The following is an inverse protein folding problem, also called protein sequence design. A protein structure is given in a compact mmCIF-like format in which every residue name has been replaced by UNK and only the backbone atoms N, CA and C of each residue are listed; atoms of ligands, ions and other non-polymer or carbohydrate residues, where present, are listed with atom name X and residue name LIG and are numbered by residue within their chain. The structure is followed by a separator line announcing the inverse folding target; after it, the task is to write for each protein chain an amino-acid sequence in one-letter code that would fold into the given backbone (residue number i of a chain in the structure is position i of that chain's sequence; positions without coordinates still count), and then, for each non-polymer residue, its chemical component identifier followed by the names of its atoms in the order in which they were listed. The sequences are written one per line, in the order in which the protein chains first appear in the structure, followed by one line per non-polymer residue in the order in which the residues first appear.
data_IF_464454348341
#
_entry.id   IF_464454348341
#
_cell.length_a   1.000
_cell.length_b   1.000
_cell.length_c   1.000
_cell.angle_alpha   90.00
_cell.angle_beta   90.00
_cell.angle_gamma   90.00
#
_symmetry.space_group_name_H-M   'P 1'
#
loop_
_entity.id
_entity.type
_entity.pdbx_description
1 polymer ?
#
# COMPACT_ATOMS: atom_id res chain seq x y z
N UNK A 1 24.26 0.58 31.32
CA UNK A 1 23.69 1.59 30.64
C UNK A 1 22.94 0.17 28.98
N UNK A 2 22.36 -1.06 29.59
CA UNK A 2 22.01 -1.46 28.71
C UNK A 2 21.09 -0.68 27.30
N UNK A 3 20.80 -0.36 26.39
CA UNK A 3 20.12 0.08 25.02
C UNK A 3 19.44 -1.35 24.57
N UNK A 4 18.46 -1.58 25.30
CA UNK A 4 17.35 -2.18 24.84
C UNK A 4 16.71 -1.86 23.26
N UNK A 5 17.62 -2.28 22.10
CA UNK A 5 16.77 -2.09 20.45
C UNK A 5 15.59 -2.39 20.61
N UNK A 6 14.38 -1.87 20.97
CA UNK A 6 13.02 -1.66 20.76
C UNK A 6 13.06 -1.99 19.26
N UNK A 7 13.18 -3.10 18.62
CA UNK A 7 12.56 -3.43 17.16
C UNK A 7 11.57 -2.57 17.10
N UNK A 8 10.76 -1.72 16.29
CA UNK A 8 9.32 -1.23 16.01
C UNK A 8 8.38 -3.15 16.44
N UNK A 9 7.65 -3.00 17.11
CA UNK A 9 6.24 -3.85 17.25
C UNK A 9 5.80 -3.91 15.88
N UNK A 10 6.01 -5.18 14.89
CA UNK A 10 5.00 -4.84 13.75
C UNK A 10 3.48 -5.29 14.34
N UNK A 11 3.17 -4.11 13.58
CA UNK A 11 1.74 -3.96 13.73
C UNK A 11 0.90 -5.29 13.77
N UNK A 12 -0.40 -5.55 14.15
CA UNK A 12 -1.17 -6.59 14.52
C UNK A 12 -1.84 -6.89 13.32
N UNK A 13 -2.16 -5.70 12.22
CA UNK A 13 -2.97 -5.70 10.92
C UNK A 13 -1.96 -5.24 10.27
N UNK A 14 -1.50 -4.95 9.08
CA UNK A 14 -1.27 -4.62 7.88
C UNK A 14 -2.04 -4.76 6.55
N UNK A 15 -2.28 -3.43 5.76
CA UNK A 15 -2.82 -3.58 4.46
C UNK A 15 -1.95 -4.01 3.64
N UNK A 16 -2.09 -5.37 2.93
CA UNK A 16 -1.52 -5.92 1.68
C UNK A 16 -2.53 -5.73 0.02
N UNK A 17 -2.03 -3.96 -0.29
CA UNK A 17 -2.32 -3.81 -1.39
C UNK A 17 -1.96 -5.01 -2.68
N UNK A 18 -2.60 -5.46 -3.41
CA UNK A 18 -2.16 -6.51 -4.84
C UNK A 18 -2.65 -5.87 -6.27
N UNK A 19 -1.41 -5.40 -6.80
CA UNK A 19 -2.11 -5.22 -8.21
C UNK A 19 -2.42 -6.63 -9.21
N UNK A 20 -3.96 -6.17 -9.81
CA UNK A 20 -3.91 -7.49 -10.32
C UNK A 20 -3.55 -7.62 -12.31
N UNK A 21 -2.27 -6.80 -12.58
CA UNK A 21 -1.70 -6.55 -13.43
C UNK A 21 -1.26 -7.84 -13.78
N UNK A 22 -1.90 -8.93 -14.96
CA UNK A 22 -0.92 -10.12 -15.29
C UNK A 22 -1.57 -11.14 -14.32
N UNK A 23 -1.86 -11.01 -13.18
CA UNK A 23 -2.90 -12.17 -12.61
C UNK A 23 -4.55 -11.78 -12.62
N UNK A 24 -5.01 -13.54 -12.35
CA UNK A 24 -6.26 -13.67 -12.50
C UNK A 24 -6.84 -13.05 -10.92
N UNK A 25 -7.41 -12.00 -10.71
CA UNK A 25 -7.52 -11.52 -9.50
C UNK A 25 -8.86 -12.34 -8.79
N UNK A 26 -8.57 -12.97 -7.88
CA UNK A 26 -9.20 -13.66 -6.81
C UNK A 26 -9.76 -12.74 -5.34
N UNK A 27 -9.74 -11.30 -5.28
CA UNK A 27 -9.77 -10.72 -4.10
C UNK A 27 -11.07 -9.46 -4.89
N UNK A 28 -11.70 -8.88 -3.60
CA UNK A 28 -12.18 -7.46 -3.70
C UNK A 28 -11.35 -6.19 -3.09
N UNK A 29 -11.85 -5.29 -3.91
CA UNK A 29 -10.77 -3.37 -3.22
C UNK A 29 -9.48 -3.30 -4.01
N UNK A 30 -9.07 -3.20 -2.94
CA UNK A 30 -7.30 -3.26 -3.20
C UNK A 30 -6.66 -4.36 -3.20
N UNK A 31 -7.26 -4.89 -1.94
CA UNK A 31 -6.33 -6.19 -1.63
C UNK A 31 -6.35 -7.36 -0.71
N UNK A 32 -5.86 -7.68 0.34
CA UNK A 32 -6.37 -8.17 1.86
C UNK A 32 -5.73 -7.43 2.91
N UNK A 33 -6.89 -7.54 4.36
CA UNK A 33 -5.98 -7.68 5.35
C UNK A 33 -5.41 -8.21 6.18
N UNK A 34 -3.97 -8.51 6.01
CA UNK A 34 -2.98 -9.38 7.17
C UNK A 34 -2.84 -9.47 8.34
N UNK A 35 -3.45 -10.23 8.80
CA UNK A 35 -3.54 -10.10 9.89
C UNK A 35 -2.84 -11.46 11.03
N UNK A 36 -2.12 -11.04 11.97
CA UNK A 36 -1.33 -11.69 12.90
C UNK A 36 -2.00 -12.87 13.93
N UNK A 37 -1.52 -13.91 13.87
CA UNK A 37 -2.08 -14.80 14.75
C UNK A 37 -2.56 -14.47 15.99
N UNK A 38 -3.80 -14.51 16.58
CA UNK A 38 -3.96 -13.83 17.51
C UNK A 38 -4.91 -12.14 17.47
N UNK A 39 -4.78 -11.95 16.43
CA UNK A 39 -4.86 -10.61 16.06
C UNK A 39 -6.27 -10.56 15.78
N UNK A 40 -7.41 -9.75 15.22
CA UNK A 40 -8.41 -9.25 14.68
C UNK A 40 -9.00 -8.45 13.92
N UNK A 41 -10.46 -8.35 13.29
CA UNK A 41 -10.39 -7.19 12.98
C UNK A 41 -12.07 -7.22 12.77
N UNK A 42 -13.05 -5.80 13.25
CA UNK A 42 -14.22 -5.86 12.93
C UNK A 42 -14.92 -5.44 11.77
N UNK A 43 -15.71 -5.37 11.46
CA UNK A 43 -16.48 -4.94 10.28
C UNK A 43 -18.01 -4.19 10.80
N UNK A 44 -18.16 -3.12 9.89
CA UNK A 44 -19.13 -2.25 10.36
C UNK A 44 -20.39 -2.41 9.45
N UNK A 45 -21.80 -3.05 9.57
CA UNK A 45 -22.80 -3.47 9.03
C UNK A 45 -24.08 -2.23 9.07
N UNK A 46 -23.72 -1.08 8.26
CA UNK A 46 -25.16 -0.29 8.53
C UNK A 46 -26.11 -0.24 7.15
N UNK A 47 -25.57 -1.07 6.16
CA UNK A 47 -26.68 -1.01 5.22
C UNK A 47 -27.22 -1.72 4.91
N UNK A 48 -27.61 -3.16 6.23
CA UNK A 48 -28.54 -3.90 5.52
C UNK A 48 -30.38 -3.40 4.53
N UNK A 49 -30.76 -4.26 3.59
CA UNK A 49 -31.55 -3.79 2.84
C UNK A 49 -32.90 -4.24 3.41
N UNK A 50 -32.67 -5.32 4.01
CA UNK A 50 -34.39 -6.02 4.77
C UNK A 50 -34.17 -6.80 5.90
N UNK A 51 -34.81 -6.86 7.14
CA UNK A 51 -35.01 -7.60 7.52
C UNK A 51 -35.56 -9.17 7.68
N UNK A 52 -34.08 -10.30 7.95
CA UNK A 52 -34.11 -11.39 8.07
C UNK A 52 -32.87 -12.29 8.30
N UNK A 53 -32.28 -13.33 8.37
CA UNK A 53 -31.67 -14.14 8.75
C UNK A 53 -30.37 -14.09 7.59
N UNK A 54 -28.84 -13.40 8.17
CA UNK A 54 -27.75 -13.65 6.57
C UNK A 54 -27.03 -14.53 6.78
N UNK A 55 -26.46 -15.27 5.91
CA UNK A 55 -25.32 -16.04 6.44
C UNK A 55 -24.19 -15.53 5.63
N UNK A 56 -23.08 -15.37 6.89
CA UNK A 56 -21.91 -14.83 6.82
C UNK A 56 -20.94 -15.57 6.29
N UNK A 57 -20.49 -15.22 5.14
CA UNK A 57 -19.01 -15.57 4.32
C UNK A 57 -17.97 -15.33 4.67
N UNK A 58 -16.75 -15.72 4.75
CA UNK A 58 -15.55 -14.93 5.04
C UNK A 58 -14.63 -15.25 3.80
N UNK A 59 -13.83 -14.51 3.59
CA UNK A 59 -13.26 -15.02 2.04
C UNK A 59 -11.54 -14.64 2.74
N UNK A 60 -10.69 -15.21 2.52
CA UNK A 60 -9.43 -15.57 3.08
C UNK A 60 -8.38 -15.91 2.32
N UNK A 61 -7.09 -16.09 2.40
CA UNK A 61 -6.04 -16.60 1.70
C UNK A 61 -5.23 -16.46 3.04
N UNK A 62 -4.56 -18.36 3.09
CA UNK A 62 -3.56 -18.56 3.91
C UNK A 62 -1.75 -18.33 3.55
N UNK A 63 -1.61 -17.76 3.99
CA UNK A 63 0.02 -17.78 3.65
C UNK A 63 0.32 -19.24 4.04
N UNK A 64 0.21 -20.04 4.79
CA UNK A 64 1.13 -21.26 4.79
C UNK A 64 -0.14 -22.38 4.78
N UNK A 65 0.66 -23.57 5.09
CA UNK A 65 0.21 -25.13 5.22
C UNK A 65 -1.07 -25.12 6.43
N UNK A 66 -1.10 -24.11 7.32
CA UNK A 66 -1.70 -24.63 8.78
C UNK A 66 -3.32 -24.03 8.88
N UNK A 67 -3.96 -24.61 9.31
CA UNK A 67 -4.94 -24.54 9.15
C UNK A 67 -5.52 -23.48 10.56
N UNK A 68 -6.34 -22.81 10.27
CA UNK A 68 -6.77 -21.59 11.19
C UNK A 68 -7.79 -21.53 11.58
N UNK A 69 -8.27 -20.69 12.70
CA UNK A 69 -9.57 -20.85 13.63
C UNK A 69 -9.86 -19.84 13.26
N UNK A 70 -11.40 -18.78 13.44
CA UNK A 70 -11.89 -17.86 13.50
C UNK A 70 -13.08 -18.22 14.72
N UNK A 71 -12.71 -16.89 15.84
CA UNK A 71 -14.01 -16.43 16.88
C UNK A 71 -14.59 -15.33 16.32
N UNK A 72 -15.80 -15.81 16.06
CA UNK A 72 -16.80 -14.93 15.62
C UNK A 72 -17.42 -14.06 16.78
N UNK A 73 -18.17 -12.94 16.64
CA UNK A 73 -19.07 -12.23 17.84
C UNK A 73 -19.98 -11.20 16.76
N UNK A 74 -21.08 -11.25 16.97
CA UNK A 74 -21.72 -10.03 16.11
C UNK A 74 -22.26 -9.04 17.39
N UNK A 75 -22.72 -8.01 17.77
CA UNK A 75 -22.83 -7.02 18.14
C UNK A 75 -23.53 -5.81 17.42
N UNK A 76 -24.56 -5.55 18.41
CA UNK A 76 -24.91 -3.38 17.96
C UNK A 76 -25.01 -3.26 19.70
N UNK A 77 -24.58 -1.77 19.40
CA UNK A 77 -24.51 -0.28 20.33
C UNK A 77 -26.49 -0.09 20.61
N UNK A 78 -27.00 -0.65 19.79
CA UNK A 78 -28.91 0.07 19.76
C UNK A 78 -29.46 -1.85 19.07
N UNK A 79 -30.79 -1.63 20.33
CA UNK A 79 -31.48 -2.86 20.15
C UNK A 79 -31.81 -3.20 18.94
N UNK A 80 -31.86 -4.07 18.63
CA UNK A 80 -32.78 -4.42 17.22
C UNK A 80 -34.58 -4.14 17.41
N UNK A 81 -35.13 -3.44 16.93
CA UNK A 81 -36.94 -3.09 16.93
C UNK A 81 -37.82 -3.65 16.48
N UNK A 82 -37.27 -4.35 15.19
CA UNK A 82 -37.79 -5.25 14.36
C UNK A 82 -38.73 -6.36 14.98
N UNK A 83 -39.77 -6.83 14.71
CA UNK A 83 -40.74 -7.61 15.35
C UNK A 83 -39.97 -9.14 14.74
N UNK A 84 -38.86 -9.18 13.74
CA UNK A 84 -38.19 -10.33 13.45
C UNK A 84 -37.31 -10.22 13.71
N UNK A 85 -36.18 -9.22 14.07
CA UNK A 85 -35.16 -9.20 14.81
C UNK A 85 -35.11 -9.15 16.18
N UNK A 86 -35.83 -7.81 16.98
CA UNK A 86 -35.80 -7.28 18.34
C UNK A 86 -36.01 -8.50 19.69
N UNK A 87 -36.03 -10.05 19.04
CA UNK A 87 -35.69 -10.01 20.44
C UNK A 87 -34.16 -11.23 20.62
N UNK A 88 -33.35 -11.16 19.62
CA UNK A 88 -32.46 -11.78 19.10
C UNK A 88 -31.12 -11.15 19.45
N UNK A 89 -30.69 -10.04 20.54
CA UNK A 89 -29.55 -10.25 21.17
C UNK A 89 -28.70 -11.16 22.33
N UNK A 90 -28.87 -13.11 22.13
CA UNK A 90 -28.34 -13.45 22.77
C UNK A 90 -26.67 -13.67 23.19
N UNK A 91 -26.60 -12.74 24.16
CA UNK A 91 -25.32 -12.42 24.99
C UNK A 91 -24.30 -12.64 23.69
N UNK A 92 -23.53 -11.62 23.56
CA UNK A 92 -22.19 -11.76 22.39
C UNK A 92 -21.78 -13.25 22.35
N UNK A 93 -22.85 -14.09 21.98
CA UNK A 93 -22.14 -15.69 22.31
C UNK A 93 -20.89 -15.67 21.54
N UNK A 94 -19.73 -15.18 21.28
CA UNK A 94 -18.82 -15.98 20.45
C UNK A 94 -18.70 -17.24 20.02
N UNK A 95 -18.68 -17.73 18.72
CA UNK A 95 -18.39 -19.29 18.42
C UNK A 95 -17.19 -19.09 17.57
N UNK A 96 -16.35 -20.36 17.54
CA UNK A 96 -15.76 -20.78 16.44
C UNK A 96 -15.71 -21.55 15.26
N UNK A 97 -14.96 -21.14 14.62
CA UNK A 97 -14.74 -21.98 13.12
C UNK A 97 -13.63 -22.47 12.55
N UNK A 98 -13.24 -23.62 12.39
CA UNK A 98 -12.13 -23.67 11.65
C UNK A 98 -11.99 -22.92 10.27
N UNK A 99 -10.59 -22.64 10.03
CA UNK A 99 -10.52 -21.99 8.47
C UNK A 99 -9.68 -23.10 7.58
N UNK A 100 -9.56 -24.53 6.92
CA UNK A 100 -9.02 -24.69 6.85
C UNK A 100 -8.43 -24.07 5.25
N UNK A 101 -6.73 -24.98 5.49
CA UNK A 101 -5.51 -23.88 4.20
C UNK A 101 -5.77 -24.51 3.12
N UNK A 102 -6.66 -25.24 2.70
CA UNK A 102 -7.32 -25.69 1.27
C UNK A 102 -8.26 -25.17 0.41
N UNK A 103 -9.00 -23.89 1.49
CA UNK A 103 -10.13 -23.16 0.85
C UNK A 103 -9.85 -21.59 0.92
N UNK A 104 -10.25 -21.08 0.38
CA UNK A 104 -10.45 -19.65 0.12
C UNK A 104 -11.75 -18.60 0.78
N UNK A 105 -12.61 -19.52 1.08
CA UNK A 105 -13.28 -18.68 1.61
C UNK A 105 -14.67 -20.15 2.80
N UNK A 106 -15.00 -19.29 3.94
CA UNK A 106 -16.00 -20.26 4.52
C UNK A 106 -17.07 -19.69 4.61
N UNK A 107 -18.40 -20.58 4.74
CA UNK A 107 -19.46 -20.41 4.91
C UNK A 107 -19.56 -20.13 6.66
N UNK A 108 -19.58 -19.67 7.39
CA UNK A 108 -20.37 -19.67 8.58
C UNK A 108 -21.58 -19.93 9.34
N UNK A 109 -21.39 -21.14 10.52
CA UNK A 109 -22.00 -21.86 10.66
C UNK A 109 -23.46 -21.55 11.22
N UNK A 110 -23.51 -20.08 11.87
CA UNK A 110 -24.18 -19.33 12.34
C UNK A 110 -25.04 -18.19 11.58
N UNK A 111 -25.78 -18.15 10.89
CA UNK A 111 -26.69 -16.94 10.54
C UNK A 111 -26.72 -15.75 12.27
N UNK A 112 -27.30 -14.84 11.15
CA UNK A 112 -27.68 -13.58 12.24
C UNK A 112 -28.73 -13.05 11.74
N UNK A 113 -29.20 -12.54 12.09
CA UNK A 113 -30.53 -11.71 11.97
C UNK A 113 -29.76 -10.01 11.86
N UNK A 114 -29.88 -9.68 10.84
CA UNK A 114 -29.68 -8.18 10.69
C UNK A 114 -30.96 -7.44 9.82
N UNK A 115 -30.93 -6.38 10.47
CA UNK A 115 -32.55 -5.28 10.14
C UNK A 115 -31.54 -4.04 9.45
N UNK A 116 -33.06 -3.52 8.76
CA UNK A 116 -32.03 -1.82 8.82
C UNK A 116 -32.30 -0.98 9.58
N UNK A 117 -31.53 0.26 9.74
CA UNK A 117 -31.08 1.12 10.57
C UNK A 117 -30.76 0.81 11.47
N UNK A 118 -30.14 -0.11 11.50
CA UNK A 118 -29.34 -0.96 12.84
C UNK A 118 -28.11 -0.85 12.63
N UNK A 119 -27.04 -0.08 13.28
CA UNK A 119 -25.67 -0.44 12.76
C UNK A 119 -25.17 -1.34 13.87
N UNK A 120 -24.75 -2.51 12.95
CA UNK A 120 -24.06 -3.67 13.66
C UNK A 120 -22.38 -3.77 13.75
N UNK A 121 -21.50 -4.52 14.35
CA UNK A 121 -20.29 -4.40 14.06
C UNK A 121 -20.07 -6.51 14.41
N UNK A 122 -19.39 -6.79 13.31
CA UNK A 122 -19.14 -8.28 13.57
C UNK A 122 -17.63 -8.63 13.61
N UNK A 123 -17.51 -8.72 14.49
CA UNK A 123 -16.06 -8.87 15.61
C UNK A 123 -15.29 -10.22 15.07
N UNK A 124 -14.04 -10.42 14.47
CA UNK A 124 -13.76 -11.47 13.92
C UNK A 124 -12.43 -11.22 15.03
N UNK A 125 -11.87 -12.74 15.60
CA UNK A 125 -10.17 -12.79 16.14
C UNK A 125 -9.87 -14.22 15.58
N UNK A 126 -8.41 -13.93 15.04
CA UNK A 126 -8.06 -15.43 13.98
C UNK A 126 -6.66 -16.05 14.70
N UNK A 127 -6.81 -17.05 14.75
CA UNK A 127 -5.73 -17.34 15.48
C UNK A 127 -5.22 -19.23 14.88
N UNK A 128 -4.38 -20.01 14.74
CA UNK A 128 -3.76 -21.00 14.05
C UNK A 128 -4.60 -22.32 15.03
N UNK A 129 -4.85 -23.44 14.22
CA UNK A 129 -5.84 -24.05 14.61
C UNK A 129 -5.22 -24.83 15.52
N UNK A 130 -5.67 -25.16 16.67
CA UNK A 130 -4.55 -26.53 17.41
C UNK A 130 -3.88 -25.83 18.40
N UNK A 131 -3.05 -24.85 18.40
CA UNK A 131 -1.99 -24.80 19.04
C UNK A 131 -1.97 -23.20 20.21
N UNK A 132 -1.58 -24.20 20.94
CA UNK A 132 -1.90 -22.85 22.40
C UNK A 132 -0.94 -21.40 22.79
N UNK A 133 0.55 -21.78 21.49
CA UNK A 133 1.40 -20.74 21.72
C UNK A 133 1.15 -20.07 20.31
N UNK A 134 1.17 -18.53 20.57
CA UNK A 134 0.61 -17.72 19.69
C UNK A 134 2.30 -17.65 18.31
N UNK A 135 2.50 -17.73 17.40
CA UNK A 135 3.81 -17.41 16.49
C UNK A 135 3.50 -15.96 15.99
N UNK A 136 5.17 -15.04 16.72
CA UNK A 136 4.70 -13.61 15.90
C UNK A 136 5.05 -13.60 14.61
N UNK A 137 5.49 -14.52 13.81
CA UNK A 137 5.55 -14.09 12.39
C UNK A 137 4.55 -15.21 11.75
N UNK A 138 3.47 -15.45 12.16
CA UNK A 138 2.33 -16.22 11.30
C UNK A 138 1.30 -15.28 11.18
N UNK A 139 0.60 -15.05 10.27
CA UNK A 139 -0.90 -14.38 9.72
C UNK A 139 -1.20 -15.39 8.49
N UNK A 140 -2.48 -14.11 8.30
CA UNK A 140 -3.38 -14.99 7.11
C UNK A 140 -3.64 -13.68 6.66
N UNK A 141 -4.60 -13.98 5.51
CA UNK A 141 -4.91 -12.64 4.91
C UNK A 141 -6.53 -13.07 4.65
N UNK A 142 -6.88 -11.66 4.79
CA UNK A 142 -8.24 -11.63 4.76
C UNK A 142 -9.13 -10.56 3.62
N UNK A 143 -9.67 -11.18 2.76
CA UNK A 143 -10.73 -10.28 1.78
C UNK A 143 -11.27 -9.40 2.21
N UNK A 144 -12.68 -10.07 2.68
CA UNK A 144 -13.95 -9.53 2.95
C UNK A 144 -14.90 -10.47 3.36
N UNK A 145 -15.79 -9.93 4.36
CA UNK A 145 -16.93 -10.08 4.54
C UNK A 145 -18.10 -10.08 4.19
N UNK A 146 -18.40 -11.20 3.36
CA UNK A 146 -19.95 -11.03 3.33
C UNK A 146 -21.30 -11.61 4.02
N UNK A 147 -22.10 -11.12 3.37
CA UNK A 147 -23.41 -10.72 4.09
C UNK A 147 -24.52 -11.70 2.98
N UNK A 148 -24.52 -13.20 2.84
CA UNK A 148 -25.64 -13.66 1.89
C UNK A 148 -26.68 -13.91 2.25
N UNK A 149 -27.82 -13.06 1.90
CA UNK A 149 -29.46 -13.30 2.11
C UNK A 149 -29.51 -14.85 2.08
N UNK A 150 -30.27 -15.19 3.03
CA UNK A 150 -31.18 -16.58 3.24
C UNK A 150 -32.64 -16.50 2.34
N UNK A 151 -32.27 -16.53 0.35
CA UNK A 151 -33.52 -16.61 0.22
C UNK A 151 -34.70 -17.01 0.37
N UNK A 152 -34.73 -18.68 1.31
CA UNK A 152 -36.10 -18.98 1.09
C UNK A 152 -36.80 -18.27 2.49
N UNK A 153 -36.53 -17.10 3.04
CA UNK A 153 -37.41 -15.81 3.63
C UNK A 153 -37.87 -15.22 3.00
N UNK A 154 -37.86 -14.63 1.86
CA UNK A 154 -38.28 -13.86 1.02
C UNK A 154 -39.99 -14.07 0.74
N UNK A 155 -40.71 -13.33 -0.02
CA UNK A 155 -41.84 -13.08 -0.11
C UNK A 155 -42.00 -13.77 -1.79
N UNK A 156 -42.51 -14.80 -1.76
CA UNK A 156 -42.42 -15.48 -3.12
C UNK A 156 -41.02 -16.71 -3.21
N UNK A 157 -40.55 -16.49 -2.36
CA UNK A 157 -39.79 -18.10 -2.27
C UNK A 157 -40.04 -18.68 -0.87
N UNK A 158 -40.54 -17.94 0.10
CA UNK A 158 -41.36 -18.79 1.73
C UNK A 158 -42.01 -19.64 0.78
N UNK A 159 -42.57 -20.40 1.70
CA UNK A 159 -44.03 -21.56 2.03
C UNK A 159 -44.07 -22.94 1.04
N UNK A 160 -45.19 -22.91 1.10
CA UNK A 160 -45.34 -23.87 0.45
C UNK A 160 -46.40 -24.16 -1.24
N UNK A 161 -46.10 -22.73 -1.58
CA UNK A 161 -46.54 -22.66 -2.81
C UNK A 161 -46.01 -23.63 -4.30
N UNK A 162 -46.61 -24.01 -4.80
CA UNK A 162 -45.95 -24.70 -6.30
C UNK A 162 -44.82 -23.64 -6.63
N UNK A 163 -45.49 -22.48 -6.79
CA UNK A 163 -44.74 -21.30 -7.21
C UNK A 163 -43.36 -20.92 -6.61
N UNK A 164 -43.48 -20.66 -5.71
CA UNK A 164 -42.36 -20.24 -4.28
C UNK A 164 -41.48 -21.48 -4.50
N UNK A 165 -42.00 -22.88 -4.62
CA UNK A 165 -41.48 -24.38 -4.37
C UNK A 165 -40.57 -24.27 -5.35
N UNK A 166 -41.11 -24.12 -6.86
CA UNK A 166 -40.50 -24.35 -7.91
C UNK A 166 -39.08 -23.48 -8.17
N UNK A 167 -39.17 -22.28 -7.67
CA UNK A 167 -38.52 -20.87 -7.76
C UNK A 167 -36.75 -21.61 -6.50
N UNK A 168 -36.97 -22.16 -6.05
CA UNK A 168 -36.31 -22.26 -5.24
C UNK A 168 -35.64 -23.61 -5.47
N UNK A 169 -36.35 -24.71 -6.20
CA UNK A 169 -35.46 -25.51 -6.54
C UNK A 169 -34.90 -25.73 -7.79
N UNK A 170 -35.14 -24.47 -8.86
CA UNK A 170 -34.46 -23.94 -9.98
C UNK A 170 -33.08 -22.91 -9.00
N UNK A 171 -33.27 -22.30 -8.27
CA UNK A 171 -31.54 -21.64 -7.40
C UNK A 171 -31.20 -23.11 -7.14
N UNK A 172 -31.32 -23.68 -6.22
CA UNK A 172 -30.63 -24.90 -5.91
C UNK A 172 -30.01 -25.62 -6.93
N UNK A 173 -31.15 -26.06 -8.08
CA UNK A 173 -30.74 -27.00 -9.52
C UNK A 173 -29.09 -26.65 -10.15
N UNK A 174 -29.44 -25.14 -10.04
CA UNK A 174 -28.98 -24.03 -10.96
C UNK A 174 -27.88 -23.53 -10.29
N UNK A 175 -27.58 -23.90 -8.81
CA UNK A 175 -26.46 -23.37 -8.01
C UNK A 175 -26.24 -21.59 -8.16
N UNK A 176 -27.38 -20.88 -8.13
CA UNK A 176 -27.34 -19.57 -9.34
C UNK A 176 -26.53 -18.91 -7.19
N UNK A 177 -26.47 -19.35 -6.20
CA UNK A 177 -25.92 -18.64 -5.17
C UNK A 177 -24.16 -18.74 -4.57
N UNK A 178 -23.73 -19.95 -5.41
CA UNK A 178 -22.48 -20.42 -5.52
C UNK A 178 -21.59 -19.27 -6.33
N UNK A 179 -22.19 -18.84 -7.47
CA UNK A 179 -21.56 -17.91 -8.00
C UNK A 179 -20.68 -16.71 -7.13
N UNK A 180 -21.39 -16.46 -6.03
CA UNK A 180 -21.39 -15.07 -5.02
C UNK A 180 -20.33 -15.24 -4.07
N UNK A 181 -19.91 -17.07 -3.47
CA UNK A 181 -18.98 -17.30 -2.97
C UNK A 181 -17.57 -16.75 -3.22
N UNK A 182 -16.76 -16.74 -4.36
CA UNK A 182 -15.43 -15.76 -4.44
C UNK A 182 -16.10 -14.82 -5.52
N UNK A 183 -14.49 -14.05 -5.19
CA UNK A 183 -14.40 -12.69 -6.06
C UNK A 183 -13.56 -12.73 -6.54
N UNK A 184 -13.45 -12.05 -8.41
CA UNK A 184 -14.95 -11.48 -8.52
C UNK A 184 -15.88 -13.04 -9.12
N UNK A 185 -17.35 -12.48 -8.83
CA UNK A 185 -18.61 -13.65 -8.89
C UNK A 185 -18.53 -14.06 -10.87
N UNK A 186 -18.48 -15.52 -10.35
CA UNK A 186 -18.36 -15.76 -11.99
C UNK A 186 -20.37 -15.39 -12.69
N UNK A 187 -19.58 -15.51 -14.14
CA UNK A 187 -20.64 -14.90 -14.82
C UNK A 187 -22.37 -16.01 -14.74
N UNK A 188 -23.11 -15.27 -14.56
CA UNK A 188 -24.49 -16.09 -13.96
C UNK A 188 -25.08 -16.69 -15.34
N UNK A 189 -25.34 -18.29 -15.20
CA UNK A 189 -26.04 -18.56 -16.23
C UNK A 189 -27.76 -17.43 -17.01
N UNK A 190 -28.52 -17.01 -17.38
CA UNK A 190 -29.83 -16.65 -17.93
C UNK A 190 -30.55 -17.17 -17.40
N UNK A 191 -30.79 -17.89 -16.30
CA UNK A 191 -32.01 -18.73 -15.51
C UNK A 191 -31.30 -18.24 -14.50
N UNK A 192 -30.60 -17.87 -13.77
CA UNK A 192 -29.89 -17.66 -12.56
C UNK A 192 -30.46 -16.08 -12.64
N UNK A 193 -29.51 -15.03 -13.43
CA UNK A 193 -29.99 -13.70 -13.73
C UNK A 193 -31.56 -13.64 -13.61
N UNK A 194 -32.31 -14.04 -13.65
CA UNK A 194 -34.02 -13.55 -13.86
C UNK A 194 -34.39 -13.96 -11.97
N UNK A 195 -33.72 -14.79 -11.64
CA UNK A 195 -33.95 -15.34 -10.55
C UNK A 195 -33.47 -14.04 -9.22
N UNK A 196 -32.53 -13.87 -9.54
CA UNK A 196 -31.23 -13.60 -8.72
C UNK A 196 -31.40 -11.82 -9.12
N UNK A 197 -32.68 -11.23 -9.83
CA UNK A 197 -32.97 -10.08 -10.19
C UNK A 197 -34.22 -10.00 -9.68
N UNK A 198 -34.88 -10.97 -9.04
CA UNK A 198 -36.31 -11.24 -8.93
C UNK A 198 -35.98 -10.96 -7.26
N UNK A 199 -34.94 -12.10 -6.64
CA UNK A 199 -34.58 -11.67 -5.00
C UNK A 199 -34.03 -10.37 -5.15
N UNK A 200 -33.04 -9.76 -5.58
CA UNK A 200 -32.61 -8.13 -5.24
C UNK A 200 -33.82 -7.28 -5.44
N UNK A 201 -34.74 -7.67 -6.63
CA UNK A 201 -36.20 -6.53 -6.18
C UNK A 201 -36.64 -6.53 -4.95
N UNK A 202 -36.51 -8.01 -4.58
CA UNK A 202 -37.26 -7.92 -3.40
C UNK A 202 -36.73 -7.61 -2.33
N UNK A 203 -35.13 -7.60 -2.22
CA UNK A 203 -34.43 -7.10 -1.02
C UNK A 203 -34.75 -5.53 -1.04
N UNK A 204 -34.94 -4.78 -2.29
CA UNK A 204 -34.25 -3.35 -2.39
C UNK A 204 -35.84 -2.62 -2.60
N UNK A 205 -36.29 -3.28 -2.79
CA UNK A 205 -38.04 -2.95 -3.08
C UNK A 205 -38.08 -2.06 -4.60
N UNK A 206 -36.93 -2.78 -5.47
CA UNK A 206 -36.40 -2.60 -6.52
C UNK A 206 -35.45 -2.32 -7.31
N UNK A 207 -35.09 -2.18 -8.59
CA UNK A 207 -33.41 -1.76 -8.74
C UNK A 207 -32.89 -1.01 -7.75
N UNK A 208 -31.70 -1.42 -8.05
CA UNK A 208 -31.33 -0.02 -7.70
C UNK A 208 -30.16 1.25 -8.50
N UNK A 209 -30.08 2.80 -8.41
CA UNK A 209 -29.32 3.27 -9.25
C UNK A 209 -28.13 3.14 -9.23
N UNK A 210 -27.34 3.50 -10.36
CA UNK A 210 -25.89 2.45 -10.77
C UNK A 210 -24.92 3.37 -9.76
N UNK A 211 -25.14 4.67 -9.61
CA UNK A 211 -24.69 6.14 -9.23
C UNK A 211 -22.77 6.04 -9.71
N UNK A 212 -22.73 6.06 -10.69
CA UNK A 212 -21.51 5.79 -11.33
C UNK A 212 -20.77 7.56 -11.09
N UNK A 213 -19.36 7.21 -10.74
CA UNK A 213 -18.78 8.13 -10.71
C UNK A 213 -18.37 9.41 -11.90
N UNK A 214 -18.94 10.62 -12.45
CA UNK A 214 -19.00 11.00 -13.49
C UNK A 214 -17.19 11.51 -13.88
N UNK A 215 -16.50 11.42 -13.31
CA UNK A 215 -14.92 11.68 -13.43
C UNK A 215 -14.46 10.18 -13.43
N UNK A 216 -15.07 9.36 -12.63
CA UNK A 216 -13.85 8.18 -13.11
C UNK A 216 -14.93 7.23 -13.70
N UNK A 217 -16.03 7.30 -14.29
CA UNK A 217 -16.89 6.56 -15.05
C UNK A 217 -16.88 7.40 -16.39
N UNK A 218 -16.96 6.20 -17.62
CA UNK A 218 -17.11 6.70 -19.11
C UNK A 218 -18.43 7.12 -19.09
N UNK A 219 -19.66 6.20 -18.80
CA UNK A 219 -20.88 6.54 -18.81
C UNK A 219 -21.62 6.43 -17.28
N UNK A 220 -22.76 6.82 -17.25
CA UNK A 220 -23.89 6.80 -16.64
C UNK A 220 -24.88 5.54 -16.05
N UNK A 221 -24.47 4.65 -17.47
CA UNK A 221 -25.45 3.32 -17.48
C UNK A 221 -24.08 2.37 -16.66
N UNK A 222 -24.52 1.86 -16.12
CA UNK A 222 -24.07 0.25 -15.18
C UNK A 222 -24.53 -1.04 -16.14
N UNK A 223 -23.59 -1.94 -15.35
CA UNK A 223 -24.39 -3.21 -16.02
C UNK A 223 -25.41 -3.71 -14.94
N UNK A 224 -26.24 -4.25 -16.32
CA UNK A 224 -27.61 -4.82 -15.36
C UNK A 224 -27.61 -5.63 -14.28
N UNK A 225 -26.58 -6.44 -14.72
CA UNK A 225 -25.99 -7.14 -13.45
C UNK A 225 -25.15 -6.59 -12.40
N UNK A 226 -24.99 -6.81 -11.17
CA UNK A 226 -24.26 -6.01 -10.28
C UNK A 226 -24.06 -4.86 -10.13
N UNK A 227 -24.54 -3.54 -11.23
CA UNK A 227 -24.16 -2.52 -11.14
C UNK A 227 -23.20 -1.91 -11.74
N UNK A 228 -21.95 -2.98 -12.26
CA UNK A 228 -20.34 -2.23 -12.39
C UNK A 228 -20.52 -0.97 -13.48
N UNK A 229 -20.29 -0.14 -13.54
CA UNK A 229 -19.67 1.01 -13.97
C UNK A 229 -18.60 1.08 -14.90
N UNK A 230 -18.57 1.14 -16.22
CA UNK A 230 -17.45 1.15 -16.62
C UNK A 230 -16.54 2.02 -16.71
N UNK A 231 -15.29 1.69 -15.69
CA UNK A 231 -14.50 2.66 -15.68
C UNK A 231 -13.36 3.26 -17.03
N UNK A 232 -12.95 4.40 -16.23
CA UNK A 232 -11.58 5.36 -16.78
C UNK A 232 -10.40 4.20 -16.29
N UNK A 233 -9.38 4.47 -17.38
CA UNK A 233 -8.31 3.72 -17.34
C UNK A 233 -7.59 4.48 -15.73
N UNK A 234 -7.17 2.87 -14.85
CA UNK A 234 -6.79 2.63 -13.58
C UNK A 234 -7.19 3.29 -12.82
N UNK A 235 -8.85 3.24 -13.35
CA UNK A 235 -9.82 3.34 -11.59
C UNK A 235 -10.85 2.24 -11.89
N UNK A 236 -10.82 1.85 -10.57
CA UNK A 236 -11.22 0.65 -10.15
C UNK A 236 -12.92 0.60 -8.93
N UNK A 237 -13.71 0.09 -8.76
CA UNK A 237 -14.72 -0.47 -8.15
C UNK A 237 -15.96 -0.26 -8.27
N UNK A 238 -17.10 -0.62 -8.24
CA UNK A 238 -18.31 -0.38 -8.43
C UNK A 238 -18.57 0.67 -8.69
N UNK A 239 -18.66 1.62 -8.70
CA UNK A 239 -19.02 3.02 -8.96
C UNK A 239 -17.81 3.88 -9.79
N UNK A 240 -16.21 3.35 -10.13
CA UNK A 240 -15.71 3.71 -10.22
C UNK A 240 -14.87 5.21 -9.41
N UNK A 241 -14.70 5.29 -8.25
CA UNK A 241 -14.38 6.02 -7.29
C UNK A 241 -13.36 6.34 -6.94
N UNK A 242 -12.35 5.29 -7.36
CA UNK A 242 -11.06 5.55 -6.95
C UNK A 242 -9.84 5.03 -7.57
N UNK A 243 -8.86 5.09 -7.39
CA UNK A 243 -7.54 5.02 -8.56
C UNK A 243 -7.24 3.36 -7.94
N UNK A 244 -7.21 2.65 -9.01
CA UNK A 244 -6.85 1.36 -8.74
C UNK A 244 -5.10 1.20 -7.66
N UNK A 245 -4.98 0.25 -7.33
CA UNK A 245 -3.62 -0.13 -6.99
C UNK A 245 -2.50 0.25 -8.03
N UNK A 246 -1.31 0.77 -7.31
CA UNK A 246 0.08 1.27 -8.23
C UNK A 246 -0.58 2.13 -9.44
N UNK A 247 -2.13 3.37 -8.97
CA UNK A 247 -1.89 4.74 -10.00
C UNK A 247 -2.62 5.30 -8.58
N UNK A 248 -2.62 6.97 -9.42
CA UNK A 248 -2.65 7.92 -8.29
C UNK A 248 -2.96 8.82 -9.06
N UNK A 249 -4.02 10.04 -8.40
CA UNK A 249 -4.31 10.81 -9.40
C UNK A 249 -5.78 11.00 -9.81
N UNK A 250 -6.75 10.63 -8.84
CA UNK A 250 -8.05 10.69 -9.57
C UNK A 250 -8.70 12.09 -10.02
N UNK A 251 -9.00 11.80 -11.53
CA UNK A 251 -9.29 13.12 -12.15
C UNK A 251 -10.52 12.34 -13.30
N UNK A 252 -11.01 13.36 -14.65
CA UNK A 252 -11.24 13.29 -15.38
C UNK A 252 -10.92 12.60 -16.49
N UNK A 253 -9.75 12.26 -16.44
CA UNK A 253 -9.03 11.48 -16.79
C UNK A 253 -8.87 9.78 -16.69
N UNK A 254 -9.17 9.71 -15.47
CA UNK A 254 -8.72 8.38 -14.96
C UNK A 254 -7.56 9.04 -14.01
N UNK A 255 -7.10 7.73 -13.82
CA UNK A 255 -5.91 7.68 -13.14
C UNK A 255 -4.30 7.32 -13.72
N UNK A 256 -3.21 7.97 -13.11
CA UNK A 256 -2.10 7.70 -13.44
C UNK A 256 -1.13 6.57 -13.38
N UNK A 257 -0.42 5.89 -13.66
CA UNK A 257 0.18 4.90 -12.84
C UNK A 257 1.70 5.42 -11.81
N UNK A 258 1.65 4.87 -11.28
CA UNK A 258 2.91 5.48 -10.06
C UNK A 258 4.46 5.56 -10.76
N UNK A 259 4.70 4.69 -11.62
CA UNK A 259 6.23 4.25 -12.08
C UNK A 259 7.32 4.45 -11.03
N UNK A 260 7.01 3.50 -9.68
CA UNK A 260 7.67 3.57 -8.94
C UNK A 260 9.00 3.12 -9.46
N UNK A 261 10.54 3.68 -9.19
CA UNK A 261 11.85 2.47 -9.65
C UNK A 261 11.74 1.42 -8.72
N UNK A 262 11.95 0.31 -9.26
CA UNK A 262 12.16 -1.05 -9.11
C UNK A 262 13.55 -1.49 -7.59
N UNK A 263 14.28 -0.31 -8.03
CA UNK A 263 15.94 -0.04 -7.58
C UNK A 263 15.92 0.73 -6.49
N UNK A 264 15.06 1.30 -6.53
CA UNK A 264 14.80 2.54 -5.38
C UNK A 264 13.61 2.81 -4.70
N UNK A 265 12.56 2.01 -5.23
CA UNK A 265 11.61 1.94 -4.09
C UNK A 265 11.69 0.50 -3.19
N UNK A 266 10.09 0.87 -1.89
CA UNK A 266 10.31 -0.53 -1.44
C UNK A 266 8.71 -1.34 -2.21
N UNK A 267 8.36 -1.04 -2.78
CA UNK A 267 7.17 -1.55 -3.53
C UNK A 267 7.06 -0.60 -5.17
N UNK A 268 6.11 -0.93 -6.03
CA UNK A 268 5.80 -0.69 -7.01
C UNK A 268 4.38 0.30 -6.71
N UNK A 269 3.91 0.28 -5.22
CA UNK A 269 2.68 0.94 -5.12
C UNK A 269 2.98 2.83 -4.46
N UNK A 270 2.09 3.45 -4.97
CA UNK A 270 2.76 4.69 -4.15
C UNK A 270 1.10 5.30 -3.87
N UNK A 271 1.26 6.79 -2.72
CA UNK A 271 0.54 7.34 -2.50
C UNK A 271 -0.33 7.67 -3.34
N UNK A 272 -1.98 7.25 -3.09
CA UNK A 272 -3.07 7.36 -4.45
C UNK A 272 -3.57 8.86 -4.91
N UNK A 273 -3.29 9.83 -3.95
CA UNK A 273 -3.63 11.49 -4.70
C UNK A 273 -2.18 11.90 -4.61
N UNK A 274 -0.96 11.85 -4.07
CA UNK A 274 0.02 12.47 -4.51
C UNK A 274 1.12 11.62 -5.37
N UNK A 275 1.15 10.34 -5.68
CA UNK A 275 1.44 9.90 -6.57
C UNK A 275 3.11 9.44 -5.80
N UNK A 276 3.01 9.55 -4.52
CA UNK A 276 4.56 9.55 -4.05
C UNK A 276 5.17 8.18 -3.47
N UNK A 277 6.14 7.72 -4.24
CA UNK A 277 6.69 6.10 -3.92
C UNK A 277 7.21 6.16 -2.51
N UNK A 278 7.50 4.99 -1.94
CA UNK A 278 7.48 4.50 -0.78
C UNK A 278 9.47 4.41 -1.07
N UNK A 279 10.25 5.22 -0.80
CA UNK A 279 11.77 5.31 -1.14
C UNK A 279 12.53 4.38 -0.06
N UNK A 280 13.79 3.88 -0.90
CA UNK A 280 14.56 3.02 0.21
C UNK A 280 15.56 4.13 0.60
N UNK A 281 16.22 3.68 2.21
CA UNK A 281 16.95 4.40 2.21
C UNK A 281 18.40 4.74 1.11
N UNK A 282 18.21 6.51 1.49
CA UNK A 282 19.16 7.55 0.28
C UNK A 282 18.66 7.88 -0.77
N UNK A 283 17.42 7.33 -1.27
CA UNK A 283 16.49 6.96 -2.34
C UNK A 283 15.28 8.28 -2.07
N UNK A 284 15.41 9.41 -3.16
CA UNK A 284 14.31 10.73 -2.93
C UNK A 284 13.16 10.34 -4.27
N UNK A 285 12.80 11.50 -4.64
CA UNK A 285 11.66 12.18 -5.50
C UNK A 285 10.44 11.36 -5.75
N UNK A 286 9.34 11.54 -6.39
CA UNK A 286 8.33 10.85 -6.34
C UNK A 286 8.12 9.33 -7.02
N UNK A 287 9.27 8.89 -7.83
CA UNK A 287 9.70 7.81 -8.16
C UNK A 287 10.33 7.11 -7.40
N UNK A 288 11.16 7.72 -6.60
CA UNK A 288 12.20 7.02 -5.74
C UNK A 288 13.52 7.04 -6.89
N UNK A 289 13.90 7.59 -7.35
CA UNK A 289 14.85 7.38 -9.10
C UNK A 289 16.13 8.72 -8.66
N UNK A 290 16.53 8.48 -7.90
CA UNK A 290 17.27 9.80 -7.56
C UNK A 290 17.69 9.83 -6.22
N UNK A 291 19.32 9.92 -5.86
CA UNK A 291 19.54 10.06 -4.81
C UNK A 291 19.34 11.51 -3.79
N UNK A 292 19.39 11.08 -2.60
CA UNK A 292 19.34 12.37 -1.48
C UNK A 292 20.67 13.33 -1.80
N UNK A 293 19.81 14.43 -1.35
CA UNK A 293 21.05 15.22 -1.61
C UNK A 293 22.20 14.75 -0.77
N UNK A 294 23.34 15.66 -1.38
CA UNK A 294 24.75 15.20 -1.05
C UNK A 294 24.93 13.63 -1.16
N UNK A 295 24.77 12.95 -1.85
CA UNK A 295 24.56 11.60 -1.99
C UNK A 295 24.52 11.11 -3.73
N UNK A 296 25.41 10.22 -4.35
CA UNK A 296 25.16 10.21 -5.78
C UNK A 296 25.36 8.73 -6.32
N UNK A 297 25.22 8.01 -7.04
CA UNK A 297 25.62 6.63 -8.04
C UNK A 297 24.39 5.74 -7.99
N UNK A 298 22.98 6.89 -8.03
CA UNK A 298 21.90 5.88 -8.39
C UNK A 298 22.39 4.53 -9.28
N UNK A 299 21.45 2.98 -8.63
CA UNK A 299 20.68 3.08 -7.22
C UNK A 299 21.30 2.83 -5.94
N UNK A 300 22.88 2.60 -5.77
CA UNK A 300 23.45 2.47 -4.78
C UNK A 300 24.01 3.73 -4.11
N UNK A 301 23.10 4.55 -3.64
CA UNK A 301 23.65 6.06 -3.18
C UNK A 301 24.40 6.28 -1.93
N UNK A 302 25.18 6.44 -2.78
CA UNK A 302 26.49 6.61 -1.45
C UNK A 302 26.80 8.57 -1.28
N UNK A 303 27.57 8.57 -0.04
CA UNK A 303 27.37 9.99 0.51
C UNK A 303 28.64 10.70 -0.48
N UNK A 304 28.92 11.59 -0.74
CA UNK A 304 29.75 12.91 -1.39
C UNK A 304 30.74 12.63 -0.40
N UNK A 305 31.82 12.47 -0.81
CA UNK A 305 33.57 12.17 -0.90
C UNK A 305 34.47 14.09 -1.07
N UNK A 306 33.62 14.99 -0.20
CA UNK A 306 34.30 16.01 -0.34
C UNK A 306 35.57 16.94 0.28
N UNK A 307 35.74 15.95 1.07
CA UNK A 307 36.99 16.06 2.35
C UNK A 307 36.65 16.94 3.26
N UNK A 308 35.38 17.23 3.30
CA UNK A 308 34.32 18.30 4.37
C UNK A 308 34.73 19.87 3.70
N UNK A 309 34.82 19.50 2.42
CA UNK A 309 34.84 21.34 1.82
C UNK A 309 33.98 21.07 0.87
N UNK A 310 33.19 20.26 0.42
CA UNK A 310 31.49 20.67 -0.11
C UNK A 310 30.89 20.09 0.41
N UNK A 311 29.62 20.33 0.52
CA UNK A 311 28.09 19.01 1.03
C UNK A 311 27.97 18.51 -0.17
N UNK A 312 27.33 18.89 -1.03
CA UNK A 312 26.73 18.52 -2.59
C UNK A 312 27.83 18.31 -3.68
N UNK A 313 27.55 16.65 -4.43
CA UNK A 313 28.57 16.97 -5.40
C UNK A 313 27.32 16.39 -6.89
N UNK A 314 28.23 16.25 -8.01
CA UNK A 314 27.01 16.03 -9.12
C UNK A 314 26.73 14.60 -8.81
N UNK A 315 24.84 14.41 -8.92
CA UNK A 315 24.55 13.14 -8.58
C UNK A 315 24.48 11.97 -9.56
N UNK A 316 25.27 11.91 -10.81
CA UNK A 316 25.87 10.70 -11.78
C UNK A 316 27.05 10.55 -11.51
N UNK A 317 28.44 11.27 -11.26
CA UNK A 317 29.72 11.44 -11.34
C UNK A 317 30.40 11.82 -9.70
N UNK A 318 29.75 12.23 -8.62
CA UNK A 318 30.44 12.23 -7.55
C UNK A 318 31.26 13.31 -7.28
N UNK A 319 31.41 13.95 -8.17
CA UNK A 319 32.34 15.17 -8.54
C UNK A 319 31.58 16.33 -7.37
N UNK A 320 32.93 16.77 -6.86
CA UNK A 320 32.03 17.84 -5.59
C UNK A 320 31.88 18.79 -6.57
N UNK A 321 31.09 19.94 -6.07
CA UNK A 321 30.08 21.05 -6.33
C UNK A 321 30.86 22.24 -5.59
N UNK A 322 31.20 23.04 -6.14
CA UNK A 322 31.54 24.58 -5.34
C UNK A 322 32.67 24.30 -4.17
N UNK A 323 33.73 23.80 -4.22
CA UNK A 323 34.45 23.10 -3.38
C UNK A 323 34.77 24.82 -2.54
N UNK A 324 34.77 24.79 -1.36
CA UNK A 324 35.20 25.95 -0.24
C UNK A 324 36.79 25.51 -0.10
N UNK A 325 36.84 26.66 0.99
CA UNK A 325 38.53 26.81 1.81
C UNK A 325 39.43 27.40 0.66
N UNK A 326 39.19 27.41 -0.78
CA UNK A 326 40.52 27.44 -1.48
C UNK A 326 41.04 25.95 -2.09
N UNK A 327 40.30 25.19 -2.27
CA UNK A 327 40.45 23.78 -2.47
C UNK A 327 39.51 23.91 -4.35
N UNK A 328 40.18 22.33 -4.69
CA UNK A 328 40.32 22.18 -6.23
C UNK A 328 39.94 20.59 -6.34
N UNK A 329 40.02 20.06 -7.35
CA UNK A 329 39.67 18.47 -7.51
C UNK A 329 38.69 18.06 -7.42
N UNK A 330 38.47 16.79 -7.87
CA UNK A 330 36.79 16.24 -8.15
C UNK A 330 36.67 15.58 -6.86
N UNK A 331 37.24 15.83 -5.87
CA UNK A 331 36.76 15.37 -4.18
C UNK A 331 37.16 16.60 -3.49
N UNK A 332 37.16 17.81 -4.07
CA UNK A 332 38.16 19.12 -2.95
C UNK A 332 39.46 18.68 -2.64
N UNK A 333 40.25 17.70 -3.18
CA UNK A 333 41.59 16.95 -2.68
C UNK A 333 42.73 17.67 -2.57
N UNK A 334 42.59 18.49 -3.23
CA UNK A 334 43.96 19.61 -3.83
C UNK A 334 43.56 21.02 -3.22
N UNK A 335 44.30 22.14 -3.09
CA UNK A 335 44.06 23.05 -3.08
C UNK A 335 43.89 24.02 -4.98
N UNK A 336 43.30 25.46 -4.54
CA UNK A 336 43.64 26.20 -6.01
C UNK A 336 44.21 26.88 -6.46
N UNK A 337 44.97 26.63 -7.50
CA UNK A 337 46.13 27.73 -7.88
C UNK A 337 46.65 28.66 -7.85
N UNK A 338 47.53 29.01 -7.03
CA UNK A 338 48.25 30.15 -5.98
C UNK A 338 48.14 29.29 -4.73
N UNK A 339 47.43 28.61 -3.94
CA UNK A 339 47.30 28.06 -2.93
C UNK A 339 48.40 26.86 -2.49
N UNK A 340 48.80 26.64 -0.91
CA UNK A 340 49.85 25.36 -0.84
C UNK A 340 48.63 24.76 0.40
N UNK A 341 49.30 23.31 0.72
CA UNK A 341 48.85 22.90 2.00
C UNK A 341 48.52 21.55 2.02
N UNK A 342 48.14 20.60 2.49
CA UNK A 342 46.99 19.47 2.38
C UNK A 342 45.82 19.37 2.77
N UNK A 343 44.49 19.88 2.23
CA UNK A 343 43.12 19.68 2.38
C UNK A 343 42.84 18.66 2.57
N UNK A 344 43.32 17.64 2.70
CA UNK A 344 42.71 16.10 2.92
C UNK A 344 42.47 15.84 4.17
N UNK A 345 40.43 15.30 3.86
CA UNK A 345 40.07 15.40 5.81
C UNK A 345 40.93 14.28 6.60
N UNK A 346 41.58 15.60 7.70
CA UNK A 346 42.06 14.54 8.90
C UNK A 346 43.21 14.59 8.87
N UNK A 347 44.00 15.36 7.80
CA UNK A 347 45.75 16.00 7.51
C UNK A 347 45.92 17.00 8.95
N UNK A 348 44.54 18.10 9.19
CA UNK A 348 45.22 19.34 10.09
C UNK A 348 45.38 20.79 9.58
N UNK A 349 45.74 20.76 8.01
CA UNK A 349 46.37 21.42 7.05
C UNK A 349 45.60 22.23 5.98
N UNK A 350 45.24 23.62 5.69
CA UNK A 350 44.48 24.40 5.36
C UNK A 350 45.28 24.57 3.88
N UNK A 351 44.27 25.07 2.83
CA UNK A 351 44.83 25.80 1.84
C UNK A 351 45.28 27.10 2.53
N UNK A 352 46.48 27.47 2.38
CA UNK A 352 47.05 28.73 2.54
C UNK A 352 47.42 29.52 1.18
N UNK A 353 47.18 31.10 0.90
CA UNK A 353 47.87 31.80 0.03
C UNK A 353 49.37 31.31 -0.09
N UNK A 354 50.35 31.16 -1.30
CA UNK A 354 51.28 30.87 -1.66
C UNK A 354 52.20 32.30 -1.05
N UNK A 355 53.87 32.11 -0.25
CA UNK A 355 53.69 33.20 0.41
C UNK A 355 55.18 33.45 -1.45
N UNK A 356 54.70 34.02 -2.11
CA UNK A 356 54.90 34.43 -3.35
C UNK A 356 55.20 36.25 -3.66
N UNK A 357 55.81 36.25 -3.92
CA UNK A 357 55.59 38.35 -3.96
C UNK A 357 54.12 38.56 -4.49
N UNK A 358 53.20 39.51 -3.93
CA UNK A 358 52.05 39.92 -4.06
C UNK A 358 50.70 39.22 -3.24
N UNK A 359 49.72 39.40 -3.87
CA UNK A 359 48.67 38.34 -2.98
C UNK A 359 48.03 37.51 -4.64
N UNK A 360 47.41 36.13 -4.32
CA UNK A 360 46.56 35.46 -5.53
C UNK A 360 45.83 36.45 -5.86
N UNK A 361 45.55 36.63 -7.69
CA UNK A 361 44.48 37.15 -8.23
C UNK A 361 45.06 38.91 -8.34
N UNK A 362 46.18 39.23 -7.93
CA UNK A 362 46.66 40.82 -7.99
C UNK A 362 47.41 40.77 -8.96
N UNK A 363 47.79 41.73 -9.58
CA UNK A 363 48.88 42.29 -11.08
C UNK A 363 50.17 41.52 -10.81
N UNK A 364 50.79 41.59 -9.30
CA UNK A 364 51.90 41.73 -8.80
C UNK A 364 52.12 39.62 -8.58
N UNK A 365 51.22 39.07 -8.83
CA UNK A 365 51.37 37.99 -8.15
C UNK A 365 51.87 37.15 -9.63
N UNK A 366 52.84 36.56 -9.73
CA UNK A 366 53.32 35.96 -10.79
C UNK A 366 53.74 34.04 -10.21
N UNK A 367 53.31 34.11 -9.65
CA UNK A 367 53.65 32.49 -8.97
C UNK A 367 52.16 31.61 -9.74
N UNK A 368 52.23 30.29 -10.16
CA UNK A 368 51.17 29.22 -10.62
C UNK A 368 50.86 28.56 -9.40
N UNK A 369 52.00 28.21 -8.63
CA UNK A 369 51.86 26.93 -7.78
C UNK A 369 52.69 27.66 -6.88
N UNK A 370 52.83 26.87 -5.53
CA UNK A 370 54.48 26.56 -4.56
C UNK A 370 53.79 25.23 -3.56
N UNK A 371 54.98 24.49 -3.12
CA UNK A 371 55.15 23.30 -2.17
C UNK A 371 56.13 23.92 -1.58
N UNK A 372 56.34 22.80 -0.42
CA UNK A 372 57.08 22.39 0.68
C UNK A 372 58.56 22.05 0.64
N UNK A 373 59.28 22.45 0.65
CA UNK A 373 60.31 21.86 0.74
C UNK A 373 60.79 20.41 1.76
N UNK A 374 61.00 19.51 1.35
CA UNK A 374 60.86 18.39 1.90
C UNK A 374 61.83 17.85 3.36
N UNK A 375 63.30 19.22 3.31
CA UNK A 375 64.25 18.82 4.12
C UNK A 375 64.31 19.90 4.89
N UNK A 376 63.49 21.10 4.62
CA UNK A 376 63.70 22.78 4.84
C UNK A 376 62.47 23.27 5.43
N UNK A 377 61.25 22.91 5.07
CA UNK A 377 59.97 23.30 5.02
C UNK A 377 59.69 24.79 4.76
N UNK A 378 60.43 25.24 3.55
CA UNK A 378 60.22 26.54 3.37
C UNK A 378 59.77 25.93 1.85
N UNK A 379 58.89 27.25 2.21
CA UNK A 379 58.14 26.84 0.37
C UNK A 379 58.39 27.55 -0.51
N UNK A 380 58.70 27.08 -1.68
CA UNK A 380 59.24 27.00 -2.98
C UNK A 380 58.26 27.86 -3.99
N UNK A 381 58.00 29.15 -4.68
CA UNK A 381 57.06 29.44 -5.62
C UNK A 381 57.91 28.99 -6.74
N UNK A 382 56.64 28.48 -7.95
CA UNK A 382 56.49 27.82 -9.24
C UNK A 382 56.40 29.34 -10.13
N UNK A 383 56.96 30.26 -10.52
CA UNK A 383 56.59 31.48 -11.74
C UNK A 383 55.99 30.81 -12.99
N UNK A 384 55.07 31.66 -12.93
CA UNK A 384 54.41 31.68 -14.32
C UNK A 384 56.00 31.84 -15.39
N UNK A 385 55.29 31.39 -16.82
CA UNK A 385 56.37 31.28 -17.66
C UNK A 385 56.87 32.97 -17.83
N UNK A 386 57.68 32.95 -18.16
CA UNK A 386 58.61 34.11 -18.09
C UNK A 386 58.86 34.88 -17.10
N UNK A 387 58.31 34.45 -15.65
CA UNK A 387 59.12 34.79 -14.22
C UNK A 387 60.02 34.00 -13.93
N UNK A 388 60.98 34.65 -13.03
CA UNK A 388 61.87 33.80 -12.13
C UNK A 388 61.78 34.61 -10.75
N UNK A 389 61.74 33.79 -9.82
CA UNK A 389 62.18 34.53 -8.23
C UNK A 389 63.63 33.86 -7.42
N UNK A 390 64.08 34.42 -7.12
CA UNK A 390 65.40 34.07 -6.37
C UNK A 390 65.11 33.45 -5.10
#
# INVERSE_FOLDING_TARGET
RAKTCLCPAQPDVEEVVRDGAGRMVTWTGSGFARVRDGAGLTFRVDNVPYPMDYELLLRYEPESTEDWEVMVSVGSRVLPTSPRCGNLLPSEQMYRESLPHSQRYMLLSRPFCFEPSTPYEVTIRLQRAGVTQRHPGAFILIDSLVLLPRVSELPGFHGVEAAAAARREELERYRCLEAFRMAPPSPLAQACARLVCSVSALLHGGALPCQCDPQGSRSSECQVQGGQCECKSHVLGRRCDRCAPGSYGFGPLGCSPCTCSPEGSVSQLCDAVSGQCWCQHGAVGRQCDQCQPGHWGFPACRPCQCNGHAEECDPRTGSCLRCRDHTAGRHCERCQDGYYGDPVLGSGQQCRPCPCPGYPGTRHYHGSACHANEETHHIICLCAPGYAGE
#
